data_IF_449894463396
#
_entry.id   IF_449894463396
#
_cell.length_a   1.000
_cell.length_b   1.000
_cell.length_c   1.000
_cell.angle_alpha   90.00
_cell.angle_beta   90.00
_cell.angle_gamma   90.00
#
_symmetry.space_group_name_H-M   'P 1'
#
loop_
_entity.id
_entity.type
_entity.pdbx_description
1 polymer ?
#
# COMPACT_ATOMS: atom_id res chain seq x y z
N UNK A 1 -23.56 12.90 -27.23
CA UNK A 1 -22.65 13.07 -26.55
C UNK A 1 -22.74 12.00 -25.36
N UNK A 2 -22.23 10.90 -25.39
CA UNK A 2 -21.50 9.90 -24.53
C UNK A 2 -19.98 10.32 -24.56
N UNK A 3 -19.93 11.00 -23.66
CA UNK A 3 -18.34 10.97 -23.28
C UNK A 3 -18.30 9.95 -22.32
N UNK A 4 -17.56 8.67 -22.98
CA UNK A 4 -17.00 7.38 -22.15
C UNK A 4 -16.73 7.43 -21.09
N UNK A 5 -17.21 7.62 -20.10
CA UNK A 5 -15.93 7.79 -18.79
C UNK A 5 -15.02 7.12 -18.71
N UNK A 6 -14.84 5.84 -19.89
CA UNK A 6 -13.62 5.39 -20.46
C UNK A 6 -12.88 6.41 -20.31
N UNK A 7 -12.54 7.64 -21.20
CA UNK A 7 -11.89 8.86 -21.43
C UNK A 7 -11.08 9.42 -20.69
N UNK A 8 -11.82 9.12 -19.47
CA UNK A 8 -11.62 10.18 -17.83
C UNK A 8 -10.58 9.38 -17.03
N UNK A 9 -10.79 8.69 -16.74
CA UNK A 9 -10.21 7.36 -15.98
C UNK A 9 -8.59 6.47 -16.25
N UNK A 10 -8.49 6.56 -17.63
CA UNK A 10 -7.58 5.85 -18.07
C UNK A 10 -6.34 6.93 -18.17
N UNK A 11 -6.57 8.49 -18.80
CA UNK A 11 -6.04 9.78 -18.68
C UNK A 11 -5.12 9.79 -18.05
N UNK A 12 -5.67 10.10 -16.68
CA UNK A 12 -5.32 10.48 -15.77
C UNK A 12 -3.93 9.51 -14.96
N UNK A 13 -4.51 7.90 -15.00
CA UNK A 13 -3.67 6.78 -14.79
C UNK A 13 -2.18 6.61 -15.75
N UNK A 14 -2.44 7.56 -16.88
CA UNK A 14 -1.18 6.91 -17.73
C UNK A 14 -0.38 8.16 -17.95
N UNK A 15 -0.49 9.43 -16.96
CA UNK A 15 -0.36 10.90 -17.07
C UNK A 15 1.55 10.78 -16.31
N UNK A 16 1.50 9.96 -15.51
CA UNK A 16 2.81 10.22 -14.41
C UNK A 16 3.87 8.48 -14.74
N UNK A 17 3.05 7.74 -14.85
CA UNK A 17 4.50 6.03 -14.58
C UNK A 17 4.03 5.34 -16.25
N UNK A 18 3.88 5.80 -17.36
CA UNK A 18 3.98 4.78 -18.54
C UNK A 18 4.83 3.88 -18.72
N UNK A 19 6.49 4.58 -18.68
CA UNK A 19 7.27 3.51 -18.32
C UNK A 19 6.89 2.39 -18.05
N UNK A 20 7.17 2.52 -16.77
CA UNK A 20 6.64 1.28 -15.85
C UNK A 20 5.51 0.92 -16.02
N UNK A 21 4.58 1.22 -16.28
CA UNK A 21 3.12 0.24 -16.81
C UNK A 21 3.50 -0.36 -17.75
N UNK A 22 3.93 -0.28 -18.59
CA UNK A 22 4.34 -1.17 -19.71
C UNK A 22 4.91 -2.49 -19.32
N UNK A 23 5.28 -2.73 -18.04
CA UNK A 23 5.71 -4.36 -17.39
C UNK A 23 4.54 -4.90 -17.25
N UNK A 24 3.03 -4.50 -16.71
CA UNK A 24 2.09 -4.87 -16.59
C UNK A 24 1.94 -5.98 -18.00
N UNK A 25 2.42 -5.85 -19.66
CA UNK A 25 2.28 -6.29 -20.58
C UNK A 25 2.96 -6.93 -20.53
N UNK A 26 3.53 -7.75 -19.68
CA UNK A 26 5.02 -8.84 -19.88
C UNK A 26 4.35 -10.03 -19.98
N UNK A 27 4.58 -11.20 -20.52
CA UNK A 27 3.59 -12.03 -20.35
C UNK A 27 3.35 -13.19 -19.16
N UNK A 28 3.64 -12.60 -17.84
CA UNK A 28 3.75 -12.73 -16.61
C UNK A 28 2.07 -12.26 -16.61
N UNK A 29 2.05 -11.03 -16.44
CA UNK A 29 0.75 -10.50 -15.52
C UNK A 29 -0.18 -9.99 -16.84
N UNK A 30 -0.22 -9.93 -17.99
CA UNK A 30 -1.12 -10.14 -19.13
C UNK A 30 -0.47 -11.29 -20.60
N UNK A 31 -1.49 -12.46 -20.85
CA UNK A 31 -1.71 -12.92 -22.45
C UNK A 31 -2.20 -12.41 -22.89
N UNK A 32 -3.25 -11.33 -22.77
CA UNK A 32 -3.83 -10.96 -23.86
C UNK A 32 -3.43 -10.15 -24.74
N UNK A 33 -3.26 -10.70 -25.97
CA UNK A 33 -2.33 -9.89 -27.09
C UNK A 33 -3.02 -8.54 -27.36
N UNK A 34 -4.58 -8.16 -27.46
CA UNK A 34 -5.51 -7.73 -27.68
C UNK A 34 -5.23 -6.33 -26.93
N UNK A 35 -5.11 -6.62 -25.78
CA UNK A 35 -5.46 -5.68 -24.52
C UNK A 35 -4.07 -5.13 -24.39
N UNK A 36 -2.96 -5.64 -25.02
CA UNK A 36 -1.30 -5.01 -24.70
C UNK A 36 -1.61 -4.19 -26.39
N UNK A 37 -2.12 -4.44 -27.58
CA UNK A 37 -2.41 -3.68 -29.00
C UNK A 37 -3.33 -2.66 -28.60
N UNK A 38 -4.38 -2.54 -27.73
CA UNK A 38 -5.17 -0.87 -27.31
C UNK A 38 -4.21 -0.53 -26.33
N UNK A 39 -3.02 -0.92 -25.79
CA UNK A 39 -2.13 -0.23 -25.01
C UNK A 39 -1.39 0.89 -25.61
N UNK A 40 -0.68 -0.55 -26.83
CA UNK A 40 0.10 0.76 -27.56
C UNK A 40 -0.79 1.56 -28.68
N UNK A 41 -1.90 1.43 -28.89
CA UNK A 41 -2.87 2.31 -29.79
C UNK A 41 -2.63 3.53 -28.89
N UNK A 42 -3.54 3.28 -27.43
CA UNK A 42 -3.76 4.55 -26.31
C UNK A 42 -2.63 4.97 -26.41
N UNK A 43 -1.41 4.61 -26.18
CA UNK A 43 -0.03 5.53 -26.47
C UNK A 43 0.22 6.59 -27.30
N UNK A 44 -0.07 5.91 -28.73
CA UNK A 44 0.28 6.83 -29.32
C UNK A 44 -0.52 8.32 -29.59
N UNK A 45 -1.80 8.40 -29.02
CA UNK A 45 -2.39 9.21 -28.46
C UNK A 45 -2.15 10.33 -27.42
N UNK A 46 -1.23 9.76 -26.64
CA UNK A 46 -0.84 10.51 -24.93
C UNK A 46 -0.19 11.45 -25.78
N UNK A 47 0.05 12.70 -24.70
CA UNK A 47 -0.84 13.27 -23.98
C UNK A 47 -1.86 13.85 -24.21
N UNK A 48 -2.56 13.95 -25.56
CA UNK A 48 -2.85 15.12 -26.25
C UNK A 48 -4.29 14.85 -25.38
N UNK A 49 -4.84 13.34 -25.74
CA UNK A 49 -6.05 12.84 -25.42
C UNK A 49 -7.40 12.93 -25.77
N UNK A 50 -7.91 14.39 -26.10
CA UNK A 50 -7.98 15.54 -26.56
C UNK A 50 -8.69 15.28 -28.03
N UNK A 51 -9.82 15.03 -28.50
CA UNK A 51 -10.36 14.64 -29.74
C UNK A 51 -10.15 13.12 -30.80
N UNK A 52 -11.18 12.58 -30.94
CA UNK A 52 -11.48 12.20 -31.91
C UNK A 52 -10.42 10.79 -32.80
N UNK A 53 -9.15 10.75 -31.84
CA UNK A 53 -8.34 9.39 -31.59
C UNK A 53 -8.40 8.68 -31.11
N UNK A 54 -9.28 8.15 -30.22
CA UNK A 54 -9.32 7.27 -29.41
C UNK A 54 -10.87 6.57 -29.03
N UNK A 55 -11.71 6.54 -30.05
CA UNK A 55 -13.51 5.98 -30.29
C UNK A 55 -13.09 4.83 -30.09
N UNK A 56 -14.47 4.47 -29.26
CA UNK A 56 -14.94 2.70 -29.81
C UNK A 56 -15.05 2.63 -31.11
N UNK A 57 -15.03 3.14 -32.58
CA UNK A 57 -14.87 2.89 -33.59
C UNK A 57 -13.29 3.40 -33.78
N UNK A 58 -12.54 3.87 -33.67
CA UNK A 58 -11.02 3.53 -34.02
C UNK A 58 -10.27 2.90 -33.27
N UNK A 59 -10.71 2.27 -32.56
CA UNK A 59 -10.02 1.24 -31.79
C UNK A 59 -10.44 0.16 -32.30
N UNK A 60 -11.62 -0.16 -33.18
CA UNK A 60 -12.14 -1.30 -33.31
C UNK A 60 -11.60 -1.54 -34.53
N UNK A 61 -11.54 -0.60 -35.60
CA UNK A 61 -10.96 -0.59 -36.73
C UNK A 61 -9.60 -0.62 -36.76
N UNK A 62 -8.32 -0.39 -35.59
CA UNK A 62 -7.14 -0.44 -35.57
C UNK A 62 -7.00 -2.13 -34.98
N UNK A 63 -8.16 -2.42 -33.96
CA UNK A 63 -7.92 -3.83 -33.23
C UNK A 63 -8.57 -5.45 -34.10
N UNK A 64 -8.82 -4.78 -35.21
CA UNK A 64 -10.22 -5.69 -35.71
C UNK A 64 -9.95 -5.62 -37.20
N UNK A 65 -9.24 -5.20 -38.11
CA UNK A 65 -9.59 -5.23 -39.26
C UNK A 65 -10.46 -5.79 -40.05
N UNK A 66 -11.10 -5.30 -40.83
CA UNK A 66 -11.88 -6.04 -41.66
C UNK A 66 -13.29 -6.58 -41.09
N UNK A 67 -13.55 -6.94 -39.79
CA UNK A 67 -14.53 -6.80 -38.74
C UNK A 67 -15.61 -5.89 -37.94
N UNK A 68 -17.03 -6.30 -38.48
CA UNK A 68 -18.06 -5.06 -37.93
C UNK A 68 -17.75 -4.90 -36.39
N UNK A 69 -17.81 -3.45 -36.55
CA UNK A 69 -17.54 -2.47 -35.11
C UNK A 69 -18.68 -3.94 -33.89
N UNK A 70 -17.79 -3.98 -32.62
CA UNK A 70 -18.70 -4.71 -32.07
C UNK A 70 -18.18 -4.39 -30.27
N UNK A 71 -19.35 -3.30 -30.47
CA UNK A 71 -19.26 -3.04 -28.98
C UNK A 71 -19.43 -3.23 -27.74
N UNK A 72 -19.27 -5.05 -27.56
CA UNK A 72 -18.98 -5.90 -26.52
C UNK A 72 -17.53 -5.86 -26.19
N UNK A 73 -16.92 -6.34 -27.58
CA UNK A 73 -15.43 -6.25 -28.09
C UNK A 73 -14.47 -5.77 -27.34
N UNK A 74 -14.84 -4.48 -27.12
CA UNK A 74 -14.12 -3.04 -27.50
C UNK A 74 -14.32 -3.00 -25.47
N UNK A 75 -15.32 -3.16 -25.42
CA UNK A 75 -16.05 -2.95 -23.71
C UNK A 75 -15.06 -3.63 -22.79
N UNK A 76 -15.48 -5.11 -23.31
CA UNK A 76 -14.26 -5.62 -22.31
C UNK A 76 -12.84 -5.68 -22.47
N UNK A 77 -12.45 -5.43 -24.12
CA UNK A 77 -10.71 -4.78 -23.49
C UNK A 77 -10.35 -3.73 -22.79
N UNK A 78 -11.25 -3.52 -23.11
CA UNK A 78 -10.99 -1.61 -22.32
C UNK A 78 -11.23 -2.07 -20.28
N UNK A 79 -12.38 -2.84 -20.38
CA UNK A 79 -12.29 -3.39 -18.81
C UNK A 79 -10.95 -3.98 -18.73
N UNK A 80 -10.49 -4.72 -19.34
CA UNK A 80 -9.54 -5.50 -18.90
C UNK A 80 -7.84 -4.76 -18.78
N UNK A 81 -8.11 -3.54 -19.76
CA UNK A 81 -7.27 -2.92 -19.83
C UNK A 81 -6.78 -1.89 -18.69
N UNK A 82 -8.24 -1.81 -17.75
CA UNK A 82 -8.61 -0.51 -16.47
C UNK A 82 -8.25 -1.52 -15.20
N UNK A 83 -8.79 -3.04 -15.79
CA UNK A 83 -7.64 -3.80 -14.45
C UNK A 83 -6.16 -3.57 -14.35
N UNK A 84 -5.49 -3.79 -15.15
CA UNK A 84 -4.34 -4.29 -15.17
C UNK A 84 -3.34 -2.67 -14.80
N UNK A 85 -4.46 -1.75 -15.22
CA UNK A 85 -3.81 -0.24 -14.56
C UNK A 85 -4.66 -0.01 -13.14
N UNK A 86 -5.47 -0.59 -12.85
CA UNK A 86 -5.63 -0.80 -10.88
C UNK A 86 -4.59 -1.40 -10.20
N UNK A 87 -4.32 -2.74 -11.14
CA UNK A 87 -3.21 -3.61 -10.03
C UNK A 87 -1.55 -2.90 -10.55
N UNK A 88 -1.80 -2.40 -11.17
CA UNK A 88 -0.35 -1.63 -11.45
C UNK A 88 -0.27 -0.39 -10.06
N UNK A 89 -1.53 0.78 -10.06
CA UNK A 89 -1.09 0.92 -8.53
C UNK A 89 -0.89 0.81 -7.66
N UNK A 90 -1.92 -0.78 -7.87
CA UNK A 90 -2.11 -1.65 -5.91
C UNK A 90 -0.62 -1.57 -6.09
N UNK A 91 0.19 -2.49 -6.84
CA UNK A 91 1.79 -2.67 -6.76
C UNK A 91 2.66 -1.78 -6.72
N UNK A 92 2.30 -0.19 -7.25
CA UNK A 92 3.14 0.66 -7.04
C UNK A 92 3.05 1.12 -5.84
N UNK A 93 1.92 1.30 -5.11
CA UNK A 93 1.75 1.89 -3.94
C UNK A 93 1.78 0.75 -2.98
N UNK A 94 1.77 -0.14 -3.15
CA UNK A 94 2.48 -1.59 -2.27
C UNK A 94 3.85 -1.62 -2.29
N UNK A 95 4.82 -1.67 -3.25
CA UNK A 95 6.06 -1.52 -3.55
C UNK A 95 6.62 0.15 -3.03
N UNK A 96 6.19 0.66 -3.16
CA UNK A 96 6.43 2.28 -2.22
C UNK A 96 6.26 2.57 -0.95
N UNK A 97 5.08 1.33 -0.13
CA UNK A 97 4.93 1.83 0.79
C UNK A 97 5.88 0.55 1.61
N UNK A 98 6.47 1.62 3.09
CA UNK A 98 7.59 1.52 4.03
C UNK A 98 7.49 0.47 4.83
N UNK A 99 6.64 -0.23 5.32
CA UNK A 99 5.67 -1.30 5.78
C UNK A 99 5.58 -2.66 5.12
N UNK A 100 4.58 -2.86 4.55
CA UNK A 100 3.80 -3.52 3.53
C UNK A 100 4.82 -4.31 3.19
N UNK A 101 5.61 -3.88 2.17
CA UNK A 101 6.42 -4.41 1.15
C UNK A 101 7.69 -5.14 1.98
N UNK A 102 7.92 -4.95 2.90
CA UNK A 102 8.65 -5.36 4.05
C UNK A 102 8.29 -6.58 4.55
N UNK A 103 7.34 -6.12 5.46
CA UNK A 103 6.57 -7.36 6.40
C UNK A 103 6.29 -8.54 5.31
N UNK A 104 5.62 -8.30 4.32
CA UNK A 104 4.77 -9.55 3.38
C UNK A 104 6.55 -10.30 2.68
N UNK A 105 7.54 -9.50 2.69
CA UNK A 105 8.77 -10.15 1.67
C UNK A 105 9.27 -11.05 2.79
N UNK A 106 9.56 -10.37 4.02
CA UNK A 106 10.34 -11.19 5.12
C UNK A 106 9.17 -12.16 5.73
N UNK A 107 8.27 -12.42 5.47
CA UNK A 107 6.78 -14.04 5.36
C UNK A 107 7.37 -14.54 4.29
N UNK A 108 7.12 -14.30 3.08
CA UNK A 108 7.50 -15.08 2.47
C UNK A 108 8.70 -15.59 2.13
N UNK A 109 9.98 -15.06 2.46
CA UNK A 109 11.14 -15.56 2.87
C UNK A 109 11.23 -16.61 3.86
N UNK A 110 10.94 -16.24 4.80
CA UNK A 110 10.28 -17.08 6.09
C UNK A 110 9.64 -18.45 5.54
N UNK A 111 8.75 -18.34 4.99
CA UNK A 111 8.32 -19.86 4.24
C UNK A 111 9.02 -20.73 3.56
N UNK A 112 9.61 -19.71 2.65
CA UNK A 112 11.12 -20.80 1.80
C UNK A 112 12.00 -20.99 2.34
N UNK A 113 12.30 -20.69 3.97
CA UNK A 113 13.08 -21.05 5.06
C UNK A 113 14.99 -20.51 4.34
N UNK A 114 14.47 -19.44 3.94
CA UNK A 114 15.43 -18.46 3.24
C UNK A 114 16.18 -17.49 4.72
N UNK A 115 16.78 -18.22 5.19
CA UNK A 115 16.92 -17.59 6.61
C UNK A 115 17.69 -16.50 6.23
N UNK A 116 19.31 -16.52 5.83
CA UNK A 116 20.05 -15.46 5.39
C UNK A 116 19.73 -14.44 4.81
N UNK A 117 18.83 -14.36 3.66
CA UNK A 117 17.72 -13.06 3.59
C UNK A 117 16.95 -12.51 4.24
N UNK A 118 16.80 -13.32 4.92
CA UNK A 118 15.53 -12.97 6.03
C UNK A 118 16.61 -12.13 7.20
N UNK A 119 17.67 -12.46 7.85
CA UNK A 119 18.65 -11.63 8.68
C UNK A 119 18.96 -10.29 7.83
N UNK A 120 19.42 -10.45 6.69
CA UNK A 120 19.73 -9.21 5.71
C UNK A 120 19.03 -7.94 5.75
N UNK A 121 17.53 -8.97 5.28
CA UNK A 121 16.53 -7.75 5.01
C UNK A 121 16.31 -7.63 6.08
N UNK A 122 15.71 -8.06 7.91
CA UNK A 122 15.63 -7.55 8.88
C UNK A 122 16.07 -6.48 9.16
N UNK A 123 17.85 -6.66 8.91
CA UNK A 123 18.64 -5.57 9.29
C UNK A 123 18.62 -4.06 8.34
N UNK A 124 17.97 -4.67 7.03
CA UNK A 124 17.88 -3.30 6.41
C UNK A 124 17.03 -2.86 6.72
N UNK A 125 15.77 -3.35 6.83
CA UNK A 125 14.25 -2.33 7.74
C UNK A 125 14.54 -2.02 8.91
N UNK A 126 15.12 -2.36 9.80
CA UNK A 126 15.64 -2.24 11.31
C UNK A 126 16.22 -0.35 11.04
N UNK A 127 17.05 -0.72 10.33
CA UNK A 127 17.82 0.43 10.15
C UNK A 127 17.02 1.57 9.28
N UNK A 128 17.04 1.70 8.05
CA UNK A 128 15.79 2.35 7.44
C UNK A 128 14.91 3.01 8.45
N UNK A 129 14.32 1.94 9.31
CA UNK A 129 13.66 2.75 9.81
C UNK A 129 13.90 3.89 11.66
N UNK A 130 15.16 3.01 11.86
CA UNK A 130 15.47 4.02 12.84
C UNK A 130 16.48 5.81 12.37
N UNK A 131 16.29 5.66 11.19
CA UNK A 131 17.00 6.89 10.29
C UNK A 131 15.82 7.91 9.68
N UNK A 132 14.47 7.34 9.94
CA UNK A 132 13.23 7.89 10.26
C UNK A 132 13.03 9.29 11.11
N UNK A 133 12.73 10.69 10.60
CA UNK A 133 13.01 11.42 11.03
C UNK A 133 11.40 11.99 11.67
N UNK A 134 10.76 11.13 11.56
CA UNK A 134 8.90 11.50 12.42
C UNK A 134 8.94 10.36 12.82
N UNK A 135 9.03 10.17 14.17
CA UNK A 135 8.57 8.82 14.79
C UNK A 135 7.14 9.04 15.39
N UNK A 136 6.08 8.95 14.47
CA UNK A 136 4.52 9.24 14.96
C UNK A 136 3.72 7.51 15.10
N UNK A 137 2.65 7.91 14.96
CA UNK A 137 1.81 6.40 15.29
C UNK A 137 2.38 5.46 14.26
N UNK A 138 2.97 5.72 12.85
CA UNK A 138 3.05 5.02 11.96
C UNK A 138 4.34 4.62 12.07
N UNK A 139 5.02 5.52 12.57
CA UNK A 139 6.56 4.70 13.11
C UNK A 139 6.50 3.51 13.90
N UNK A 140 5.83 3.88 15.31
CA UNK A 140 5.63 3.32 16.10
C UNK A 140 4.27 1.31 15.63
N UNK A 141 3.46 1.76 14.70
CA UNK A 141 3.36 0.41 14.02
C UNK A 141 4.17 -0.67 13.21
N UNK A 142 5.06 0.33 12.34
CA UNK A 142 5.95 -0.44 11.99
C UNK A 142 6.80 -0.70 12.90
N UNK A 143 7.48 -0.20 13.80
CA UNK A 143 8.32 -0.96 15.04
C UNK A 143 7.65 -2.28 15.33
N UNK A 144 6.12 -2.00 15.93
CA UNK A 144 5.29 -3.31 16.13
C UNK A 144 5.32 -4.53 15.58
N UNK A 145 4.76 -4.19 14.37
CA UNK A 145 5.08 -5.15 12.77
C UNK A 145 6.43 -5.77 12.68
N UNK A 146 7.25 -5.17 12.79
CA UNK A 146 8.94 -5.32 12.83
C UNK A 146 9.28 -6.46 13.64
N UNK A 147 8.77 -6.20 14.67
CA UNK A 147 9.69 -7.06 16.11
C UNK A 147 8.72 -8.40 16.17
N UNK A 148 7.68 -8.31 15.70
CA UNK A 148 6.55 -9.27 15.41
C UNK A 148 7.62 -10.59 14.00
N UNK A 149 7.74 -9.45 13.43
CA UNK A 149 8.23 -10.20 12.15
C UNK A 149 10.06 -11.26 12.55
N UNK A 150 10.56 -10.32 12.88
CA UNK A 150 11.86 -11.11 13.67
C UNK A 150 11.70 -11.92 14.93
N UNK A 151 10.79 -11.55 15.58
CA UNK A 151 10.03 -12.86 16.84
C UNK A 151 9.71 -14.04 16.19
N UNK A 152 8.94 -13.91 14.70
CA UNK A 152 8.68 -15.56 14.50
C UNK A 152 9.81 -15.95 13.76
N UNK A 153 10.93 -15.17 13.20
CA UNK A 153 12.12 -15.37 12.69
C UNK A 153 12.89 -16.24 14.06
N UNK A 154 12.84 -15.88 14.67
CA UNK A 154 13.44 -16.09 16.41
C UNK A 154 13.03 -17.56 16.64
N UNK A 155 11.86 -17.28 17.09
CA UNK A 155 11.28 -18.72 17.42
C UNK A 155 11.15 -20.03 16.70
N UNK A 156 11.59 -19.45 15.09
CA UNK A 156 11.96 -20.70 14.28
C UNK A 156 13.52 -21.37 14.25
N UNK A 157 14.58 -20.15 15.32
CA UNK A 157 15.64 -20.65 15.90
C UNK A 157 15.92 -21.37 17.08
N UNK A 158 14.69 -20.62 17.75
CA UNK A 158 14.87 -21.18 19.13
C UNK A 158 13.81 -20.97 19.50
N UNK A 159 12.86 -21.82 20.09
CA UNK A 159 11.66 -22.03 20.03
C UNK A 159 11.85 -21.71 22.19
N UNK A 160 12.37 -21.83 22.65
CA UNK A 160 12.67 -21.89 24.22
C UNK A 160 13.07 -20.11 25.11
N UNK A 161 13.88 -19.78 24.04
CA UNK A 161 14.75 -18.45 24.15
C UNK A 161 13.94 -17.16 23.88
N UNK A 162 12.93 -17.13 23.84
CA UNK A 162 11.86 -15.97 23.00
C UNK A 162 11.25 -15.60 23.72
N UNK A 163 11.21 -15.66 24.81
CA UNK A 163 10.04 -15.11 25.79
C UNK A 163 10.50 -13.18 26.01
N UNK A 164 11.73 -12.86 25.52
CA UNK A 164 12.09 -11.39 25.61
C UNK A 164 11.28 -10.55 24.41
N UNK A 165 11.19 -11.31 23.46
CA UNK A 165 10.49 -10.61 22.14
C UNK A 165 9.11 -10.95 21.97
N UNK A 166 8.16 -11.61 23.12
CA UNK A 166 6.77 -11.63 23.34
C UNK A 166 6.79 -9.89 24.05
N UNK A 167 7.87 -9.43 25.00
CA UNK A 167 7.75 -8.33 25.68
C UNK A 167 8.04 -7.14 24.55
N UNK A 168 8.56 -7.44 24.18
CA UNK A 168 9.10 -6.25 23.17
C UNK A 168 7.87 -5.80 21.81
N UNK A 169 7.54 -7.61 21.90
CA UNK A 169 6.07 -6.72 20.82
C UNK A 169 5.05 -6.52 21.37
N UNK A 170 4.76 -6.56 22.91
CA UNK A 170 3.76 -6.25 24.04
C UNK A 170 3.92 -4.42 23.58
N UNK A 171 5.08 -3.91 24.27
CA UNK A 171 5.32 -2.65 24.52
C UNK A 171 5.43 -2.14 23.51
N UNK A 172 5.63 -2.36 21.75
CA UNK A 172 6.04 -1.75 20.47
C UNK A 172 4.20 -1.58 20.48
N UNK A 173 3.35 -2.89 20.36
CA UNK A 173 1.87 -2.89 20.36
C UNK A 173 1.20 -1.72 21.57
N UNK A 174 1.59 -1.61 22.26
CA UNK A 174 1.13 -0.93 23.53
C UNK A 174 1.56 0.67 23.05
N UNK A 175 2.62 1.01 23.15
CA UNK A 175 2.56 2.58 22.21
C UNK A 175 2.29 2.62 21.10
N UNK A 176 1.84 1.99 20.28
CA UNK A 176 1.02 2.35 18.87
C UNK A 176 -0.30 2.55 19.13
N UNK A 177 -0.77 1.74 20.16
CA UNK A 177 -2.19 1.73 20.72
C UNK A 177 -2.42 3.14 21.55
N UNK A 178 -1.99 3.34 22.25
CA UNK A 178 -1.47 4.42 23.73
C UNK A 178 -2.06 5.27 22.46
N UNK A 179 -1.10 5.68 21.89
CA UNK A 179 -1.05 6.76 20.53
C UNK A 179 -1.93 7.25 19.80
N UNK A 180 -2.86 5.66 19.55
CA UNK A 180 -3.81 5.85 18.73
C UNK A 180 -5.55 6.59 19.07
N UNK A 181 -4.97 5.99 20.61
CA UNK A 181 -6.18 6.35 21.77
C UNK A 181 -5.92 7.59 21.69
N UNK A 182 -4.66 8.68 22.17
CA UNK A 182 -4.85 9.67 22.40
C UNK A 182 -5.13 10.77 21.08
N UNK A 183 -4.79 10.02 19.61
CA UNK A 183 -4.99 10.95 18.37
C UNK A 183 -6.71 11.00 18.46
N UNK A 184 -7.79 9.77 18.79
CA UNK A 184 -9.09 9.69 18.93
C UNK A 184 -9.48 10.61 19.52
N UNK A 185 -9.02 10.84 20.78
CA UNK A 185 -9.72 11.77 21.86
C UNK A 185 -8.87 13.08 21.57
N UNK A 186 -8.13 13.50 20.84
CA UNK A 186 -7.84 14.98 20.19
C UNK A 186 -9.07 15.09 19.42
N UNK A 187 -9.19 14.45 18.30
CA UNK A 187 -10.37 14.71 17.53
C UNK A 187 -12.04 14.62 17.98
N UNK A 188 -12.09 13.66 18.84
CA UNK A 188 -13.22 13.48 19.58
C UNK A 188 -13.71 14.52 20.91
N UNK A 189 -12.55 15.30 21.19
CA UNK A 189 -12.57 16.24 21.72
C UNK A 189 -12.65 17.35 20.72
N UNK A 190 -11.96 17.83 19.71
CA UNK A 190 -12.51 18.87 18.75
C UNK A 190 -13.45 19.02 18.39
N UNK A 191 -14.26 17.63 17.49
CA UNK A 191 -15.82 17.73 17.84
C UNK A 191 -16.32 17.95 18.58
N UNK A 192 -16.66 17.65 19.79
CA UNK A 192 -17.25 17.88 20.67
C UNK A 192 -17.50 19.33 21.08
N UNK A 193 -16.62 20.25 20.68
CA UNK A 193 -16.33 21.81 20.72
C UNK A 193 -16.40 22.33 19.64
N UNK A 194 -16.34 21.93 18.69
CA UNK A 194 -16.86 22.84 17.30
C UNK A 194 -18.14 21.86 17.02
N UNK A 195 -18.30 20.96 16.61
CA UNK A 195 -19.93 20.37 16.31
C UNK A 195 -21.14 20.65 17.64
N UNK A 196 -20.36 20.31 18.74
CA UNK A 196 -21.37 20.49 19.78
C UNK A 196 -22.02 19.24 19.65
N UNK A 197 -21.39 17.96 19.48
CA UNK A 197 -21.78 16.15 19.67
C UNK A 197 -20.76 16.04 20.66
N UNK A 198 -21.58 15.02 21.59
CA UNK A 198 -20.91 14.49 22.80
C UNK A 198 -20.64 12.33 22.68
N UNK A 199 -19.43 12.54 22.82
CA UNK A 199 -19.12 11.57 22.76
C UNK A 199 -18.83 10.90 24.36
N UNK A 200 -19.15 9.62 24.54
CA UNK A 200 -18.77 8.97 25.84
C UNK A 200 -17.35 8.56 25.80
N UNK A 201 -16.63 9.43 26.56
CA UNK A 201 -14.58 8.84 26.64
C UNK A 201 -14.61 8.19 27.65
N UNK A 202 -15.36 7.37 28.67
CA UNK A 202 -14.70 6.49 29.64
C UNK A 202 -13.53 6.22 30.02
N UNK A 203 -12.67 6.14 28.98
CA UNK A 203 -10.98 5.75 29.20
C UNK A 203 -10.19 7.11 28.78
N UNK A 204 -10.82 7.65 29.10
CA UNK A 204 -9.88 9.44 28.68
C UNK A 204 -9.06 9.23 29.60
N UNK A 205 -9.49 9.63 31.05
CA UNK A 205 -8.64 9.95 32.26
C UNK A 205 -7.61 8.80 32.02
N UNK A 206 -8.09 7.76 32.05
CA UNK A 206 -6.89 6.33 32.59
C UNK A 206 -5.90 6.25 31.83
N UNK A 207 -6.56 6.55 30.05
CA UNK A 207 -5.37 6.65 29.14
C UNK A 207 -4.30 7.92 29.57
N UNK A 208 -4.75 9.10 29.24
CA UNK A 208 -4.09 10.17 30.04
C UNK A 208 -3.19 10.03 31.04
N UNK A 209 -2.50 8.92 31.97
CA UNK A 209 -2.91 9.00 33.63
C UNK A 209 -1.81 7.67 32.85
N UNK A 210 -1.80 6.80 31.90
CA UNK A 210 -0.83 5.44 31.28
C UNK A 210 0.50 6.45 30.38
N UNK A 211 -0.61 7.73 29.82
CA UNK A 211 0.66 8.50 29.07
C UNK A 211 1.92 9.32 30.07
N UNK A 212 1.37 9.41 31.48
CA UNK A 212 2.39 10.57 31.98
C UNK A 212 3.20 10.09 32.80
N UNK A 213 2.96 8.51 33.28
CA UNK A 213 3.78 7.66 34.36
C UNK A 213 4.88 7.58 33.02
N UNK A 214 4.95 7.22 31.80
CA UNK A 214 5.74 6.90 31.09
C UNK A 214 6.75 8.02 31.08
N UNK A 215 6.66 9.15 31.10
CA UNK A 215 7.35 10.23 30.77
C UNK A 215 8.94 10.01 32.04
N UNK A 216 8.75 9.44 32.79
CA UNK A 216 9.63 9.44 34.08
C UNK A 216 10.83 8.05 34.09
N UNK A 217 10.26 7.25 33.09
CA UNK A 217 11.09 5.70 32.31
C UNK A 217 11.72 5.85 31.42
N UNK A 218 12.27 6.90 31.31
CA UNK A 218 13.57 6.92 30.16
C UNK A 218 14.45 5.93 30.65
N UNK A 219 15.23 5.20 30.00
CA UNK A 219 16.53 4.90 30.62
C UNK A 219 17.63 6.01 30.79
N UNK A 220 18.02 6.02 31.32
CA UNK A 220 19.85 6.95 31.07
C UNK A 220 20.49 5.98 29.88
N UNK A 221 20.23 6.50 28.80
CA UNK A 221 21.03 5.77 27.82
C UNK A 221 22.66 5.80 27.63
N UNK A 222 23.25 4.54 28.30
CA UNK A 222 24.77 4.38 28.33
C UNK A 222 25.00 3.95 26.89
#
# INVERSE_FOLDING_TARGET
MNNSKVSISVKDIFFLEMKEFKTMFSSFFNKNKKVVALFDFSKKVHPGYDNDGLTDESISAALFPGMKHDYFKIRNLTSDLFALAKDFLSQIYFRDESICYPTFLLEKLREKNLNTIVEQTLKQFKKQLSEEVTKDEFYQLRLAEMSQQEHFYQITKDPFGSHSYFQEDFDNFFEYALLKLLKFYCIMIHDNVQNNFSFDMKMFDQVLDLSDNRKDEEPNSQ
#
